data_IF_094755270979
#
_entry.id   IF_094755270979
#
_cell.length_a   1.000
_cell.length_b   1.000
_cell.length_c   1.000
_cell.angle_alpha   90.00
_cell.angle_beta   90.00
_cell.angle_gamma   90.00
#
_symmetry.space_group_name_H-M   'P 1'
#
loop_
_entity.id
_entity.type
_entity.pdbx_description
1 polymer ?
#
# COMPACT_ATOMS: atom_id res chain seq x y z
N UNK A 1 -35.63 11.82 -3.52
CA UNK A 1 -35.05 10.82 -4.34
C UNK A 1 -34.20 10.77 -3.46
N UNK A 2 -34.40 9.35 -3.16
CA UNK A 2 -32.79 8.74 -2.51
C UNK A 2 -32.03 8.23 -3.33
N UNK A 3 -30.94 8.85 -3.65
CA UNK A 3 -29.48 8.81 -4.46
C UNK A 3 -29.06 7.09 -3.90
N UNK A 4 -29.82 6.65 -4.70
CA UNK A 4 -29.39 4.99 -4.92
C UNK A 4 -28.03 4.74 -5.98
N UNK A 5 -27.11 4.71 -5.25
CA UNK A 5 -25.81 4.82 -5.83
C UNK A 5 -24.14 4.34 -4.92
N UNK A 6 -24.60 4.66 -3.64
CA UNK A 6 -23.32 4.22 -3.10
C UNK A 6 -23.81 2.63 -2.61
N UNK A 7 -23.22 1.71 -3.65
CA UNK A 7 -22.81 0.31 -3.51
C UNK A 7 -22.57 0.09 -2.09
N UNK A 8 -22.88 -1.03 -1.60
CA UNK A 8 -22.14 -0.70 -0.34
C UNK A 8 -20.01 -2.15 -0.56
N UNK A 9 -19.99 -1.09 -0.31
CA UNK A 9 -18.58 -1.34 -0.79
C UNK A 9 -17.69 -1.77 0.62
N UNK A 10 -17.90 -3.13 0.87
CA UNK A 10 -17.34 -3.92 1.86
C UNK A 10 -15.93 -3.92 1.63
N UNK A 11 -14.94 -2.89 2.19
CA UNK A 11 -13.26 -3.37 2.39
C UNK A 11 -13.18 -4.43 3.51
N UNK A 12 -12.96 -5.38 3.16
CA UNK A 12 -12.10 -6.72 3.76
C UNK A 12 -10.98 -6.83 4.48
N UNK A 13 -10.83 -6.75 5.84
CA UNK A 13 -9.49 -6.91 6.12
C UNK A 13 -9.05 -8.57 5.68
N UNK A 14 -8.32 -9.10 5.33
CA UNK A 14 -7.58 -10.45 5.01
C UNK A 14 -6.34 -10.29 5.80
N UNK A 15 -6.01 -11.88 6.14
CA UNK A 15 -5.66 -12.41 7.13
C UNK A 15 -4.67 -13.03 5.80
N UNK A 16 -3.57 -12.94 5.58
CA UNK A 16 -2.28 -13.48 5.17
C UNK A 16 -0.99 -14.27 5.26
N UNK A 17 -1.32 -16.07 4.85
CA UNK A 17 0.07 -16.85 5.47
C UNK A 17 1.15 -16.36 5.05
N UNK A 18 0.95 -15.55 3.95
CA UNK A 18 2.79 -15.57 3.27
C UNK A 18 3.62 -14.96 4.08
N UNK A 19 4.59 -15.84 4.08
CA UNK A 19 5.91 -15.32 4.65
C UNK A 19 6.74 -14.52 4.01
N UNK A 20 7.94 -13.61 4.34
CA UNK A 20 9.30 -13.58 3.51
C UNK A 20 10.31 -14.73 3.07
N UNK A 21 9.62 -16.05 3.28
CA UNK A 21 10.30 -17.53 3.32
C UNK A 21 10.25 -17.30 2.23
N UNK A 22 8.61 -17.48 1.46
CA UNK A 22 8.17 -17.38 -0.51
C UNK A 22 8.27 -16.62 -1.07
N UNK A 23 9.19 -15.32 -1.33
CA UNK A 23 9.57 -14.76 -1.78
C UNK A 23 10.81 -14.46 -2.44
N UNK A 24 11.24 -14.82 -3.23
CA UNK A 24 12.95 -15.28 -3.45
C UNK A 24 13.06 -13.89 -3.95
N UNK A 25 14.44 -14.21 -3.62
CA UNK A 25 15.49 -12.82 -4.34
C UNK A 25 15.35 -11.38 -3.98
N UNK A 26 14.67 -11.21 -2.54
CA UNK A 26 14.10 -10.10 -2.09
C UNK A 26 14.87 -9.87 -0.60
N UNK A 27 16.65 -10.16 -0.48
CA UNK A 27 17.27 -10.09 0.72
C UNK A 27 17.72 -9.11 1.16
N UNK A 28 18.04 -7.68 0.31
CA UNK A 28 18.36 -6.36 0.58
C UNK A 28 17.01 -5.86 1.01
N UNK A 29 15.34 -6.04 0.20
CA UNK A 29 14.74 -5.20 0.70
C UNK A 29 13.82 -5.68 1.35
N UNK A 30 14.17 -7.02 2.01
CA UNK A 30 13.61 -7.57 3.52
C UNK A 30 14.56 -7.05 4.32
N UNK A 31 15.41 -6.38 4.46
CA UNK A 31 16.49 -5.82 5.35
C UNK A 31 15.76 -4.54 5.81
N UNK A 32 15.53 -3.78 4.57
CA UNK A 32 15.31 -2.62 4.61
C UNK A 32 14.06 -2.33 5.10
N UNK A 33 12.73 -3.13 5.09
CA UNK A 33 11.69 -3.50 5.55
C UNK A 33 11.44 -4.14 7.37
N UNK A 34 12.66 -4.95 7.19
CA UNK A 34 12.33 -5.71 8.63
C UNK A 34 12.17 -4.40 9.56
N UNK A 35 12.43 -3.04 9.63
CA UNK A 35 11.90 -2.34 10.63
C UNK A 35 10.49 -1.44 10.88
N UNK A 36 10.35 -1.81 9.46
CA UNK A 36 8.53 -1.72 9.30
C UNK A 36 7.74 -2.84 9.73
N UNK A 37 7.91 -4.23 9.69
CA UNK A 37 7.50 -5.38 10.22
C UNK A 37 7.72 -5.16 11.87
N UNK A 38 9.03 -4.53 12.20
CA UNK A 38 9.13 -4.97 13.68
C UNK A 38 8.12 -3.79 14.77
N UNK A 39 7.79 -2.58 13.78
CA UNK A 39 7.10 -1.69 14.09
C UNK A 39 5.55 -2.10 14.03
N UNK A 40 5.36 -2.95 12.84
CA UNK A 40 3.73 -3.00 13.18
C UNK A 40 3.70 -3.52 14.98
N UNK A 41 4.64 -4.75 14.67
CA UNK A 41 4.35 -6.00 15.48
C UNK A 41 4.32 -5.19 17.17
N UNK A 42 4.93 -4.55 17.72
CA UNK A 42 5.08 -3.77 18.80
C UNK A 42 5.78 -2.55 18.72
N UNK A 43 4.50 -1.70 18.17
CA UNK A 43 4.82 0.02 17.90
C UNK A 43 4.63 0.19 19.25
N UNK A 44 4.64 0.07 20.17
CA UNK A 44 4.83 0.94 21.20
C UNK A 44 6.22 0.83 21.78
N UNK A 45 6.65 0.11 21.67
CA UNK A 45 8.22 0.13 21.93
C UNK A 45 8.85 1.69 20.75
N UNK A 46 8.42 1.49 19.48
CA UNK A 46 8.71 3.00 18.56
C UNK A 46 8.41 3.94 19.31
N UNK A 47 7.39 4.07 19.35
CA UNK A 47 6.59 5.32 19.91
C UNK A 47 6.79 5.79 21.26
N UNK A 48 7.52 5.05 22.28
CA UNK A 48 8.22 5.29 23.24
C UNK A 48 9.79 6.26 22.82
N UNK A 49 10.37 5.66 22.31
CA UNK A 49 11.25 5.95 21.92
C UNK A 49 11.63 7.16 20.69
N UNK A 50 10.11 7.42 20.41
CA UNK A 50 9.96 8.79 19.56
C UNK A 50 10.65 8.95 18.01
N UNK A 51 10.78 7.38 17.86
CA UNK A 51 10.73 6.46 16.28
C UNK A 51 9.98 7.90 15.12
N UNK A 52 10.75 8.09 13.91
CA UNK A 52 9.60 8.23 13.03
C UNK A 52 9.92 7.66 12.13
N UNK A 53 8.30 6.74 12.15
CA UNK A 53 8.50 5.57 11.35
C UNK A 53 7.64 6.03 9.98
N UNK A 54 7.95 5.43 9.22
CA UNK A 54 7.49 6.10 7.63
C UNK A 54 5.62 5.72 7.62
N UNK A 55 5.40 6.85 7.46
CA UNK A 55 3.59 6.24 6.94
C UNK A 55 3.19 5.38 5.86
N UNK A 56 4.30 5.48 5.00
CA UNK A 56 3.82 5.35 3.20
C UNK A 56 5.20 4.10 2.88
N UNK A 57 5.02 3.45 2.23
CA UNK A 57 6.15 2.88 1.32
C UNK A 57 5.41 2.54 0.30
N UNK A 58 6.58 3.10 -0.64
CA UNK A 58 6.25 3.11 -2.27
C UNK A 58 6.63 1.68 -2.94
N UNK A 59 6.69 0.76 -3.54
CA UNK A 59 7.20 -0.15 -4.26
C UNK A 59 7.18 0.10 -5.77
N UNK A 60 8.62 -0.04 -6.33
CA UNK A 60 8.28 0.42 -7.63
C UNK A 60 9.43 -1.15 -8.46
N UNK A 61 8.92 -1.31 -9.13
CA UNK A 61 9.33 -2.08 -10.21
C UNK A 61 8.54 -2.56 -11.41
N UNK A 62 9.17 -3.76 -12.37
CA UNK A 62 8.58 -4.17 -13.58
C UNK A 62 7.16 -4.63 -13.04
N UNK A 63 6.20 -5.34 -14.15
CA UNK A 63 5.00 -5.70 -14.18
C UNK A 63 5.73 -7.22 -13.87
N UNK A 64 4.81 -8.08 -12.99
CA UNK A 64 4.98 -9.22 -12.45
C UNK A 64 6.44 -9.52 -11.69
N UNK A 65 6.81 -8.11 -11.35
CA UNK A 65 8.31 -8.80 -10.24
C UNK A 65 7.88 -9.40 -8.70
N UNK A 66 6.78 -9.47 -8.42
CA UNK A 66 5.72 -9.81 -7.24
C UNK A 66 5.45 -8.97 -6.25
N UNK A 67 5.68 -7.50 -6.97
CA UNK A 67 5.15 -6.47 -5.79
C UNK A 67 3.92 -7.08 -4.95
N UNK A 68 2.82 -7.02 -5.32
CA UNK A 68 1.71 -7.78 -4.28
C UNK A 68 1.84 -8.79 -3.37
N UNK A 69 2.56 -9.64 -4.08
CA UNK A 69 3.02 -10.97 -3.04
C UNK A 69 4.00 -10.58 -1.77
N UNK A 70 4.74 -9.60 -2.22
CA UNK A 70 6.11 -8.67 -1.08
C UNK A 70 5.18 -7.93 -0.44
N UNK A 71 4.19 -7.56 -0.50
CA UNK A 71 3.26 -6.56 0.34
C UNK A 71 2.60 -7.39 1.34
N UNK A 72 1.62 -8.39 0.55
CA UNK A 72 1.41 -9.96 1.23
C UNK A 72 2.43 -10.55 2.58
N UNK A 73 3.73 -10.81 2.08
CA UNK A 73 4.57 -11.06 3.31
C UNK A 73 5.15 -10.37 4.07
N UNK A 74 4.99 -8.68 4.34
CA UNK A 74 5.02 -7.53 4.62
C UNK A 74 4.35 -8.17 6.20
N UNK A 75 2.59 -8.04 5.48
CA UNK A 75 2.04 -8.47 6.37
C UNK A 75 1.61 -9.48 7.30
N UNK A 76 1.82 -10.42 6.29
CA UNK A 76 2.11 -11.92 7.01
C UNK A 76 3.10 -12.16 8.13
N UNK A 77 4.09 -11.28 7.51
CA UNK A 77 5.31 -11.57 8.95
C UNK A 77 5.39 -10.98 10.02
N UNK A 78 4.50 -9.85 10.02
CA UNK A 78 3.94 -8.56 10.74
C UNK A 78 2.82 -9.36 11.67
N UNK A 79 2.40 -10.26 10.77
CA UNK A 79 0.78 -10.81 11.68
C UNK A 79 -0.46 -9.51 11.59
N UNK A 80 -0.56 -9.00 11.06
CA UNK A 80 -1.42 -7.76 10.98
C UNK A 80 -2.70 -7.59 9.68
N UNK A 81 -3.79 -7.07 9.67
CA UNK A 81 -4.58 -7.16 8.71
C UNK A 81 -4.43 -6.54 7.62
N UNK A 82 -4.73 -7.21 6.77
CA UNK A 82 -4.16 -6.76 5.01
C UNK A 82 -5.07 -5.82 4.67
N UNK A 83 -5.39 -4.91 3.92
CA UNK A 83 -6.54 -4.51 3.51
C UNK A 83 -6.05 -4.03 1.88
N UNK A 84 -6.41 -5.04 0.43
CA UNK A 84 -6.57 -4.70 -0.55
C UNK A 84 -6.86 -4.14 -1.42
N UNK A 85 -6.48 -3.27 -1.94
CA UNK A 85 -7.27 -2.40 -3.55
C UNK A 85 -6.76 -2.14 -4.75
N UNK A 86 -6.93 -1.62 -5.15
CA UNK A 86 -6.58 -1.45 -6.81
C UNK A 86 -6.79 0.01 -7.09
N UNK A 87 -5.71 0.85 -7.74
CA UNK A 87 -6.08 2.34 -7.78
C UNK A 87 -7.11 2.36 -8.80
N UNK A 88 -7.21 1.51 -9.81
CA UNK A 88 -8.41 1.60 -10.79
C UNK A 88 -9.37 1.79 -9.99
N UNK A 89 -9.99 1.03 -9.07
CA UNK A 89 -11.21 0.84 -7.81
C UNK A 89 -11.62 2.10 -7.69
N UNK A 90 -10.80 3.05 -7.17
CA UNK A 90 -11.00 4.48 -6.89
C UNK A 90 -11.71 5.28 -8.20
N UNK A 91 -11.17 4.91 -9.76
CA UNK A 91 -11.88 5.22 -10.63
C UNK A 91 -13.44 5.54 -10.79
N UNK A 92 -13.84 6.18 -10.18
CA UNK A 92 -15.44 5.77 -11.11
C UNK A 92 -15.92 7.47 -11.63
N UNK A 93 -16.88 7.29 -12.51
CA UNK A 93 -17.37 8.32 -13.93
C UNK A 93 -18.32 9.30 -12.10
N UNK A 94 -18.34 9.22 -11.60
CA UNK A 94 -19.31 10.41 -10.49
C UNK A 94 -18.35 10.64 -9.26
N UNK A 95 -18.57 12.14 -9.74
CA UNK A 95 -17.07 13.08 -8.59
C UNK A 95 -17.76 12.57 -7.55
N UNK A 96 -16.51 12.01 -6.62
CA UNK A 96 -16.67 12.41 -5.03
C UNK A 96 -16.51 10.85 -4.74
N UNK A 97 -17.14 9.86 -5.59
CA UNK A 97 -17.09 8.24 -5.51
C UNK A 97 -16.08 7.51 -4.67
N UNK A 98 -14.49 8.04 -5.50
CA UNK A 98 -13.22 7.67 -5.33
C UNK A 98 -12.95 8.50 -3.85
N UNK A 99 -13.06 9.54 -3.70
CA UNK A 99 -12.81 10.19 -2.57
C UNK A 99 -13.65 9.37 -1.12
N UNK A 100 -14.58 9.34 -1.32
CA UNK A 100 -15.82 8.54 -0.39
C UNK A 100 -15.11 6.79 -0.29
N UNK A 101 -14.82 6.45 -1.45
CA UNK A 101 -13.76 5.37 -1.15
C UNK A 101 -12.67 4.98 -0.19
N UNK A 102 -11.88 5.94 -0.62
CA UNK A 102 -10.48 5.88 0.00
C UNK A 102 -10.81 6.50 1.56
N UNK A 103 -11.65 7.37 1.92
CA UNK A 103 -12.10 7.78 3.42
C UNK A 103 -12.52 6.72 4.14
N UNK A 104 -13.26 5.59 3.14
CA UNK A 104 -13.77 4.45 3.92
C UNK A 104 -12.61 3.61 4.01
N UNK A 105 -11.54 3.05 2.99
CA UNK A 105 -10.65 2.07 3.43
C UNK A 105 -9.83 2.90 4.56
N UNK A 106 -9.47 3.61 4.64
CA UNK A 106 -8.78 4.44 6.00
C UNK A 106 -9.30 4.52 7.11
N UNK A 107 -10.73 4.55 7.02
CA UNK A 107 -11.50 4.55 8.49
C UNK A 107 -12.09 2.84 9.22
N UNK A 108 -11.96 1.64 8.13
CA UNK A 108 -11.96 0.87 8.43
C UNK A 108 -10.50 0.41 9.10
N UNK A 109 -9.68 0.90 8.32
CA UNK A 109 -8.04 0.30 9.18
C UNK A 109 -8.00 0.66 10.16
N UNK A 110 -8.08 2.12 10.26
CA UNK A 110 -7.93 2.69 11.60
C UNK A 110 -9.23 2.35 12.62
N UNK A 111 -10.02 1.77 12.58
CA UNK A 111 -10.67 0.21 13.78
C UNK A 111 -10.07 -0.64 14.48
N UNK A 112 -8.38 -0.91 13.55
CA UNK A 112 -7.83 -1.98 14.00
C UNK A 112 -6.46 -1.63 14.42
N UNK A 113 -6.23 -2.23 15.63
CA UNK A 113 -4.78 -1.41 15.88
C UNK A 113 -3.63 -1.29 15.41
N UNK A 114 -3.61 -2.35 14.66
CA UNK A 114 -2.25 -2.57 13.38
C UNK A 114 -2.80 -2.83 12.29
N UNK A 115 -2.42 -2.23 11.09
CA UNK A 115 -2.94 -2.79 9.53
C UNK A 115 -1.78 -2.00 8.90
N UNK A 116 -2.33 -2.96 7.48
CA UNK A 116 -1.45 -2.19 6.71
C UNK A 116 -2.68 -2.17 5.44
N UNK A 117 -2.73 -0.84 4.46
CA UNK A 117 -3.40 -0.80 3.28
C UNK A 117 -2.54 -1.21 1.96
N UNK A 118 -2.88 -1.82 1.37
CA UNK A 118 -2.09 -1.91 0.28
C UNK A 118 -2.78 -1.36 -1.43
N UNK A 119 -1.97 -0.64 -1.72
CA UNK A 119 -2.73 0.46 -3.22
C UNK A 119 -2.09 -0.37 -4.28
N UNK A 120 -2.33 -1.42 -4.99
CA UNK A 120 -1.90 -1.95 -6.34
C UNK A 120 -2.14 -0.59 -7.17
N UNK A 121 -0.95 -0.37 -8.52
CA UNK A 121 -1.41 0.09 -9.64
C UNK A 121 -1.56 1.65 -9.18
N UNK A 122 -1.22 2.06 -8.33
CA UNK A 122 -1.23 3.67 -7.68
C UNK A 122 -1.10 5.19 -8.55
N UNK A 123 -0.62 4.30 -9.91
CA UNK A 123 -0.16 5.62 -11.30
C UNK A 123 -2.02 5.72 -11.64
N UNK A 124 -3.00 4.79 -11.73
CA UNK A 124 -4.07 4.77 -11.73
C UNK A 124 -4.94 6.23 -11.13
N UNK A 125 -5.09 6.66 -10.39
CA UNK A 125 -5.41 7.85 -9.60
C UNK A 125 -4.11 8.94 -9.50
N UNK A 126 -2.87 8.46 -9.36
CA UNK A 126 -1.79 9.52 -9.06
C UNK A 126 -0.97 9.56 -9.89
N UNK A 127 -1.59 10.00 -11.30
CA UNK A 127 -0.78 10.34 -12.53
C UNK A 127 -0.48 11.85 -12.08
N UNK A 128 0.49 12.66 -12.84
CA UNK A 128 0.63 14.21 -12.55
C UNK A 128 -0.39 14.59 -13.46
N UNK A 129 -0.75 15.85 -13.04
CA UNK A 129 -2.09 16.64 -13.50
C UNK A 129 -1.88 17.02 -15.01
N UNK A 130 -1.03 16.77 -15.94
CA UNK A 130 -1.25 17.18 -17.13
C UNK A 130 -1.79 16.25 -17.94
N UNK A 131 -2.69 15.37 -17.34
CA UNK A 131 -3.60 14.32 -18.22
C UNK A 131 -5.28 14.85 -17.90
N UNK A 132 -5.31 16.09 -17.78
CA UNK A 132 -6.73 16.59 -17.73
C UNK A 132 -8.20 15.51 -16.76
N UNK A 133 -8.04 14.73 -16.42
CA UNK A 133 -8.88 13.95 -15.48
C UNK A 133 -8.99 14.65 -14.16
N UNK A 134 -10.42 15.68 -13.59
CA UNK A 134 -10.51 16.73 -13.09
C UNK A 134 -10.92 15.23 -11.67
N UNK A 135 -11.00 13.87 -11.83
CA UNK A 135 -12.11 13.03 -11.11
C UNK A 135 -10.77 12.38 -10.01
N UNK A 136 -9.66 12.11 -11.28
CA UNK A 136 -8.19 11.68 -10.38
C UNK A 136 -7.84 12.87 -8.97
N UNK A 137 -7.88 13.85 -9.59
CA UNK A 137 -7.16 14.82 -8.75
C UNK A 137 -7.67 15.36 -7.46
N UNK A 138 -9.22 14.94 -6.89
CA UNK A 138 -10.13 15.07 -6.01
C UNK A 138 -9.86 13.15 -5.10
N UNK A 139 -9.85 12.37 -5.97
CA UNK A 139 -9.70 11.22 -5.22
C UNK A 139 -8.00 11.39 -4.73
N UNK A 140 -6.70 11.59 -5.48
CA UNK A 140 -5.96 12.05 -4.84
C UNK A 140 -5.19 13.15 -3.87
N UNK A 141 -6.13 13.77 -3.57
CA UNK A 141 -6.05 15.06 -2.80
C UNK A 141 -6.88 14.26 -1.37
N UNK A 142 -7.62 14.13 -1.68
CA UNK A 142 -8.09 12.95 -0.10
C UNK A 142 -7.39 11.80 -0.11
N UNK A 143 -6.57 10.96 -0.49
CA UNK A 143 -5.85 9.96 -0.69
C UNK A 143 -4.57 10.80 0.50
N UNK A 144 -4.55 11.92 -0.27
CA UNK A 144 -2.69 12.52 0.66
C UNK A 144 -3.35 13.28 2.27
N UNK A 145 -4.81 13.87 1.99
CA UNK A 145 -5.32 14.14 3.02
C UNK A 145 -5.62 12.79 4.40
N UNK A 146 -5.70 11.60 3.77
CA UNK A 146 -5.96 10.84 5.33
C UNK A 146 -4.55 10.33 5.08
N UNK A 147 -3.43 10.42 4.65
CA UNK A 147 -2.23 10.49 4.82
C UNK A 147 -1.34 11.55 5.87
N UNK A 148 -1.78 12.58 5.53
CA UNK A 148 -1.47 13.79 6.54
C UNK A 148 -1.88 13.19 7.85
N UNK A 149 -3.99 13.38 7.59
CA UNK A 149 -4.07 12.73 8.77
C UNK A 149 -3.70 11.78 9.80
N UNK A 150 -2.20 10.90 9.68
CA UNK A 150 -2.41 9.64 10.45
C UNK A 150 -1.68 10.29 11.42
N UNK A 151 -2.48 10.27 12.93
CA UNK A 151 -1.68 10.64 14.07
C UNK A 151 -0.53 9.25 14.27
N UNK A 152 0.29 9.38 15.36
CA UNK A 152 1.31 8.45 15.58
C UNK A 152 0.90 7.00 16.39
N UNK A 153 -0.28 7.63 16.60
CA UNK A 153 -1.05 6.56 17.31
C UNK A 153 -1.52 5.77 16.48
N UNK A 154 -2.09 5.56 14.75
CA UNK A 154 -2.91 5.20 14.64
C UNK A 154 -2.32 3.72 14.13
N UNK A 155 -0.98 3.01 14.17
CA UNK A 155 -0.32 2.12 13.41
C UNK A 155 -0.53 1.86 12.14
N UNK A 156 -0.99 2.62 11.20
CA UNK A 156 -1.25 2.16 9.61
C UNK A 156 -0.37 2.45 8.92
N UNK A 157 -0.11 1.67 8.36
CA UNK A 157 1.24 1.84 7.07
C UNK A 157 0.61 1.58 5.56
N UNK A 158 0.37 2.26 4.97
CA UNK A 158 0.17 2.49 3.37
C UNK A 158 1.14 1.92 2.74
N UNK A 159 1.34 1.03 1.90
CA UNK A 159 2.11 0.57 1.00
C UNK A 159 1.60 0.41 -0.67
N UNK A 160 2.14 1.00 -1.32
CA UNK A 160 1.91 1.64 -2.46
C UNK A 160 2.36 0.94 -3.69
N UNK A 161 1.97 0.12 -4.63
CA UNK A 161 2.87 -0.17 -5.64
C UNK A 161 2.70 0.21 -7.13
N UNK A 162 3.57 0.54 -7.99
CA UNK A 162 4.05 1.05 -9.14
C UNK A 162 4.40 0.70 -10.43
N UNK A 163 4.79 0.53 -11.31
CA UNK A 163 5.71 -0.34 -12.20
C UNK A 163 6.09 1.32 -13.27
N UNK A 164 5.74 2.59 -12.85
CA UNK A 164 6.44 3.86 -13.25
C UNK A 164 6.11 4.88 -12.37
N UNK A 165 7.26 4.98 -11.68
CA UNK A 165 7.48 5.91 -11.12
C UNK A 165 7.49 7.00 -11.51
N UNK A 166 7.76 8.02 -12.33
CA UNK A 166 8.02 8.78 -13.23
C UNK A 166 6.93 9.64 -13.64
N UNK A 167 5.57 8.81 -13.42
CA UNK A 167 4.43 9.60 -14.03
C UNK A 167 3.73 10.18 -12.51
N UNK A 168 4.30 9.36 -11.38
CA UNK A 168 3.07 9.94 -9.90
C UNK A 168 3.11 11.33 -10.01
N UNK A 169 2.45 12.07 -9.42
CA UNK A 169 2.51 13.52 -9.02
C UNK A 169 3.37 13.25 -7.94
N UNK A 170 4.38 14.62 -8.13
CA UNK A 170 5.74 15.23 -7.03
C UNK A 170 4.67 14.84 -5.34
N UNK A 171 3.91 15.15 -5.69
CA UNK A 171 2.72 15.46 -4.04
C UNK A 171 2.93 14.00 -3.23
N UNK A 172 3.03 13.30 -4.05
CA UNK A 172 3.05 11.94 -3.04
C UNK A 172 4.19 11.52 -3.08
N UNK A 173 4.76 11.99 -3.37
CA UNK A 173 6.70 11.68 -3.16
C UNK A 173 7.10 12.53 -1.88
N UNK A 174 6.41 13.26 -1.26
CA UNK A 174 6.95 14.45 -0.16
C UNK A 174 6.91 13.79 0.96
N UNK A 175 7.99 14.07 1.83
CA UNK A 175 8.09 13.51 2.91
C UNK A 175 6.97 13.55 3.61
N UNK A 176 6.53 12.75 4.62
CA UNK A 176 5.29 12.34 6.02
C UNK A 176 4.58 11.30 4.92
N UNK A 177 4.53 11.38 3.27
CA UNK A 177 3.82 10.45 2.73
C UNK A 177 4.31 8.92 2.30
N UNK A 178 4.99 9.03 1.23
CA UNK A 178 5.75 7.86 0.59
C UNK A 178 6.93 8.13 0.81
N UNK A 179 7.19 7.87 2.28
CA UNK A 179 9.05 8.27 2.40
C UNK A 179 9.93 6.73 1.78
N UNK A 180 9.30 6.05 1.77
CA UNK A 180 10.76 4.88 1.20
C UNK A 180 9.94 4.57 0.12
N UNK A 181 10.73 4.10 -1.02
CA UNK A 181 11.03 3.94 -1.86
C UNK A 181 11.86 2.57 -2.01
N UNK A 182 10.96 1.37 -2.14
CA UNK A 182 11.90 0.22 -2.14
C UNK A 182 11.40 -0.56 -3.92
N UNK A 183 12.96 -0.28 -4.65
CA UNK A 183 12.78 -1.03 -5.58
C UNK A 183 12.92 -2.48 -5.82
N UNK A 184 11.97 -3.31 -6.54
CA UNK A 184 11.63 -4.49 -6.65
C UNK A 184 12.19 -5.34 -8.06
N UNK A 185 13.33 -5.99 -7.66
CA UNK A 185 14.02 -6.23 -8.86
C UNK A 185 13.37 -7.39 -9.50
N UNK A 186 13.65 -7.70 -11.09
CA UNK A 186 13.25 -8.67 -11.65
C UNK A 186 13.96 -10.02 -10.85
N UNK A 187 12.81 -11.50 -10.63
CA UNK A 187 13.51 -12.47 -9.89
C UNK A 187 14.70 -13.01 -11.03
N UNK A 188 15.93 -13.33 -9.96
CA UNK A 188 17.15 -13.47 -10.74
C UNK A 188 16.96 -14.90 -11.74
N UNK A 189 17.80 -15.85 -12.12
CA UNK A 189 17.35 -17.47 -12.72
C UNK A 189 17.36 -18.52 -11.08
N UNK A 190 17.76 -18.09 -10.54
CA UNK A 190 18.27 -18.80 -9.44
C UNK A 190 16.68 -18.75 -8.53
N UNK A 191 16.52 -17.43 -7.93
CA UNK A 191 15.12 -17.18 -7.80
C UNK A 191 13.73 -17.89 -8.19
N UNK A 192 13.86 -17.45 -9.59
CA UNK A 192 12.94 -18.29 -10.44
C UNK A 192 12.75 -20.14 -10.26
N UNK A 193 13.59 -20.35 -10.01
CA UNK A 193 14.01 -21.91 -9.90
C UNK A 193 13.45 -22.56 -8.35
N UNK A 194 13.82 -21.13 -7.32
CA UNK A 194 13.06 -21.96 -6.09
C UNK A 194 11.40 -21.69 -6.20
N UNK A 195 10.87 -20.80 -7.27
CA UNK A 195 9.39 -20.70 -7.17
C UNK A 195 8.87 -21.61 -7.96
N UNK A 196 9.19 -22.21 -8.74
CA UNK A 196 9.13 -23.04 -9.44
C UNK A 196 8.84 -24.34 -8.32
N UNK A 197 9.72 -24.51 -7.91
CA UNK A 197 9.59 -25.90 -6.47
C UNK A 197 8.37 -25.03 -5.72
N UNK A 198 7.79 -24.61 -5.39
CA UNK A 198 6.76 -24.01 -4.11
C UNK A 198 5.55 -24.17 -5.43
N UNK A 199 5.22 -23.87 -6.16
CA UNK A 199 4.20 -24.13 -7.30
C UNK A 199 3.89 -25.79 -7.52
N UNK A 200 3.95 -26.40 -7.34
CA UNK A 200 3.47 -28.03 -6.96
C UNK A 200 2.25 -28.07 -6.34
N UNK A 201 0.56 -27.28 -6.97
CA UNK A 201 -0.52 -27.26 -7.27
C UNK A 201 -1.55 -27.17 -7.88
#
# INVERSE_FOLDING_TARGET
>A
RKATGAGNFKFKAETTDVRFSDVAGINEEREQLSEVVNFLKEPEKYTCMGARIPKGILLVGAPSTGKTLFAKAIAGDAEVPFFQVTGSSFEEKFVGVGAFRVRKIFSEAKKVASSIIFIDEIDAVAQNRYSGKSYSEQTLNQLLAEMDGFDSSSHVIVIAATNHKEILDPAILRPGRFDRHVYVPMSNIKARKNCTCNCRY
#
